data_IF_159007273582
#
_entry.id   IF_159007273582
#
_cell.length_a   1.000
_cell.length_b   1.000
_cell.length_c   1.000
_cell.angle_alpha   90.00
_cell.angle_beta   90.00
_cell.angle_gamma   90.00
#
_symmetry.space_group_name_H-M   'P 1'
#
loop_
_entity.id
_entity.type
_entity.pdbx_description
1 polymer ?
#
# COMPACT_ATOMS: atom_id res chain seq x y z
N UNK A 1 5.81 27.06 -9.49
CA UNK A 1 6.36 26.06 -8.83
C UNK A 1 5.96 24.72 -10.16
N UNK A 2 6.82 24.19 -10.65
CA UNK A 2 6.49 23.27 -11.65
C UNK A 2 5.86 21.69 -11.33
N UNK A 3 5.17 20.77 -11.57
CA UNK A 3 3.87 19.91 -11.04
C UNK A 3 4.39 19.07 -10.57
N UNK A 4 5.52 18.57 -11.26
CA UNK A 4 6.63 18.01 -11.13
C UNK A 4 6.76 17.72 -9.43
N UNK A 5 7.39 19.48 -9.06
CA UNK A 5 7.98 19.46 -7.61
C UNK A 5 6.71 18.96 -6.83
N UNK A 6 5.02 19.77 -6.77
CA UNK A 6 4.83 19.45 -6.28
C UNK A 6 4.14 17.83 -5.77
N UNK A 7 4.51 16.78 -6.77
CA UNK A 7 4.26 15.65 -6.57
C UNK A 7 5.17 15.18 -5.53
N UNK A 8 6.71 15.74 -6.09
CA UNK A 8 7.60 14.75 -5.39
C UNK A 8 7.42 15.32 -3.63
N UNK A 9 6.75 16.42 -3.17
CA UNK A 9 6.28 17.05 -1.86
C UNK A 9 5.66 17.12 -0.98
N UNK A 10 4.39 16.39 -2.23
CA UNK A 10 3.09 15.53 -1.60
C UNK A 10 3.98 14.17 -1.24
N UNK A 11 4.44 13.36 -2.09
CA UNK A 11 5.00 12.41 -1.82
C UNK A 11 6.01 12.43 -0.40
N UNK A 12 6.51 13.75 -0.16
CA UNK A 12 8.16 13.27 0.69
C UNK A 12 6.83 14.00 2.20
N UNK A 13 5.91 14.76 2.08
CA UNK A 13 5.05 15.16 2.96
C UNK A 13 4.64 13.88 3.73
N UNK A 14 3.75 13.05 2.77
CA UNK A 14 3.27 12.33 3.16
C UNK A 14 4.33 11.13 3.82
N UNK A 15 5.01 10.81 3.56
CA UNK A 15 6.43 10.07 4.12
C UNK A 15 7.13 11.23 5.74
N UNK A 16 7.69 12.30 5.42
CA UNK A 16 7.46 13.16 6.47
C UNK A 16 6.93 12.87 7.78
N UNK A 17 5.71 13.26 7.66
CA UNK A 17 4.46 12.75 8.20
C UNK A 17 4.20 11.30 9.19
N UNK A 18 4.68 10.10 8.07
CA UNK A 18 4.72 9.21 8.45
C UNK A 18 5.37 8.33 9.29
N UNK A 19 6.59 9.11 9.18
CA UNK A 19 7.87 9.25 9.98
C UNK A 19 7.83 9.96 11.69
N UNK A 20 7.30 11.59 11.20
CA UNK A 20 7.02 11.96 12.70
C UNK A 20 6.14 11.55 13.15
N UNK A 21 5.32 11.05 12.92
CA UNK A 21 3.99 9.84 13.60
C UNK A 21 4.39 8.10 13.84
N UNK A 22 5.84 8.02 13.32
CA UNK A 22 6.44 6.73 14.02
C UNK A 22 7.38 7.33 14.90
N UNK A 23 7.72 8.27 15.14
CA UNK A 23 8.46 8.70 16.24
C UNK A 23 7.79 9.79 17.55
N UNK A 24 6.62 10.50 17.20
CA UNK A 24 5.45 10.77 18.03
C UNK A 24 4.56 10.31 18.30
N UNK A 25 4.25 8.55 18.25
CA UNK A 25 3.17 7.84 18.88
C UNK A 25 3.77 8.20 20.03
N UNK A 26 2.73 8.78 20.96
CA UNK A 26 2.38 8.67 22.24
C UNK A 26 2.92 7.27 22.65
N UNK A 27 3.55 7.45 23.82
CA UNK A 27 4.53 6.11 24.48
C UNK A 27 2.79 5.46 25.07
N UNK A 28 2.17 4.53 24.20
CA UNK A 28 1.10 3.97 24.31
C UNK A 28 2.59 2.79 25.85
N UNK A 29 2.02 3.05 26.76
CA UNK A 29 2.48 1.80 27.71
C UNK A 29 2.08 0.62 27.12
N UNK A 30 2.63 0.28 26.16
CA UNK A 30 2.57 -1.06 25.99
C UNK A 30 3.34 -2.41 26.69
N UNK A 31 2.43 -2.61 27.68
CA UNK A 31 2.39 -3.59 29.12
C UNK A 31 3.83 -4.23 28.61
N UNK A 32 4.99 -4.21 29.39
CA UNK A 32 6.36 -4.70 29.38
C UNK A 32 6.00 -6.25 29.82
N UNK A 33 6.04 -6.90 28.50
CA UNK A 33 6.20 -8.95 29.26
C UNK A 33 7.36 -9.22 29.80
N UNK A 34 7.38 -9.58 30.90
CA UNK A 34 8.37 -10.19 31.40
C UNK A 34 9.24 -11.19 30.35
N UNK A 35 10.36 -11.06 30.12
CA UNK A 35 10.49 -12.02 29.28
C UNK A 35 11.39 -13.48 30.20
N UNK A 36 10.29 -14.26 30.48
CA UNK A 36 11.26 -15.52 31.56
C UNK A 36 12.16 -16.02 31.36
N UNK A 37 12.49 -16.19 30.15
CA UNK A 37 13.83 -16.87 29.89
C UNK A 37 15.01 -16.48 30.19
N UNK A 38 14.85 -15.02 29.90
CA UNK A 38 16.06 -14.55 30.17
C UNK A 38 15.91 -13.82 31.72
N UNK A 39 14.98 -13.90 32.19
CA UNK A 39 14.82 -13.48 33.73
C UNK A 39 15.52 -14.42 34.28
N UNK A 40 14.90 -16.11 33.90
CA UNK A 40 15.55 -17.28 34.73
C UNK A 40 17.01 -17.35 34.69
N UNK A 41 17.83 -17.11 33.32
CA UNK A 41 19.63 -17.10 32.67
C UNK A 41 20.05 -15.60 33.70
N UNK A 42 19.47 -14.75 33.66
CA UNK A 42 20.05 -13.78 34.70
C UNK A 42 20.23 -14.21 36.33
N UNK A 43 19.25 -15.12 36.94
CA UNK A 43 19.45 -15.53 38.20
C UNK A 43 19.78 -16.77 38.24
N UNK A 44 20.29 -17.45 37.35
CA UNK A 44 21.08 -18.57 37.78
C UNK A 44 21.70 -18.65 38.67
N UNK A 45 23.07 -17.34 38.46
CA UNK A 45 23.84 -16.88 39.84
C UNK A 45 23.09 -16.95 41.39
N UNK A 46 22.23 -16.66 41.52
CA UNK A 46 21.59 -16.45 42.42
C UNK A 46 20.77 -17.22 42.95
N UNK A 47 20.90 -18.60 42.63
CA UNK A 47 20.06 -19.90 43.15
C UNK A 47 18.77 -20.23 42.43
N UNK A 48 18.79 -19.35 41.42
CA UNK A 48 17.22 -19.44 40.89
C UNK A 48 16.11 -18.50 41.22
N UNK A 49 16.39 -17.57 42.90
CA UNK A 49 15.66 -16.54 42.66
C UNK A 49 15.17 -15.60 42.11
N UNK A 50 14.27 -15.12 41.61
CA UNK A 50 13.75 -14.23 40.22
C UNK A 50 14.47 -12.58 41.30
N UNK A 51 15.70 -12.18 41.22
CA UNK A 51 15.42 -11.05 41.86
C UNK A 51 15.67 -9.76 40.56
N UNK A 52 16.09 -10.03 39.63
CA UNK A 52 16.65 -9.30 38.20
C UNK A 52 15.67 -9.71 37.01
N UNK A 53 14.63 -8.61 37.14
CA UNK A 53 13.73 -8.83 36.02
C UNK A 53 14.04 -8.80 34.65
N UNK A 54 14.04 -9.30 33.17
CA UNK A 54 13.79 -9.16 32.26
C UNK A 54 12.72 -8.93 31.20
N UNK A 55 12.30 -7.38 30.58
CA UNK A 55 11.68 -7.19 29.98
C UNK A 55 11.59 -6.92 28.91
N UNK A 56 10.60 -8.13 28.21
CA UNK A 56 10.48 -7.74 26.61
C UNK A 56 10.05 -6.77 25.91
N UNK A 57 10.70 -5.84 25.20
CA UNK A 57 9.63 -5.03 24.16
C UNK A 57 9.28 -5.31 23.22
N UNK A 58 8.36 -4.93 22.77
CA UNK A 58 6.98 -5.19 21.62
C UNK A 58 8.58 -4.13 20.46
N UNK A 59 9.19 -5.03 19.46
CA UNK A 59 9.56 -4.63 18.57
C UNK A 59 8.35 -3.77 17.37
N UNK A 60 8.86 -2.46 17.59
CA UNK A 60 7.42 -2.26 16.79
C UNK A 60 7.79 -2.24 14.85
N UNK A 61 7.41 -3.05 14.12
CA UNK A 61 7.55 -3.17 12.89
C UNK A 61 7.15 -1.87 12.46
N UNK A 62 8.68 -1.40 11.43
CA UNK A 62 8.06 -0.10 10.31
C UNK A 62 6.28 -0.91 9.99
N UNK A 63 5.77 0.73 9.28
CA UNK A 63 4.47 0.90 8.33
C UNK A 63 5.12 0.18 7.29
N UNK A 64 4.69 -0.74 6.45
CA UNK A 64 4.75 -1.30 5.35
C UNK A 64 3.84 -0.60 4.02
N UNK A 65 3.81 -0.11 2.98
CA UNK A 65 3.15 0.19 2.06
C UNK A 65 2.80 -1.24 1.10
N UNK A 66 2.36 -1.24 0.56
CA UNK A 66 1.76 -1.73 -1.05
C UNK A 66 1.13 -1.41 -2.15
N UNK A 67 1.72 -0.96 -3.26
CA UNK A 67 0.84 -0.18 -3.93
C UNK A 67 0.73 -1.13 -5.43
N UNK A 68 -0.36 -1.51 -5.59
CA UNK A 68 -0.94 -2.27 -6.51
C UNK A 68 -1.93 -0.93 -7.73
N UNK A 69 -1.10 -0.86 -8.84
CA UNK A 69 -1.37 0.25 -9.35
C UNK A 69 -2.38 -0.54 -10.81
N UNK A 70 -3.34 0.14 -11.25
CA UNK A 70 -3.78 -0.39 -12.86
C UNK A 70 -3.22 0.51 -13.24
N UNK A 71 -2.75 -0.22 -14.53
CA UNK A 71 -2.01 0.19 -16.19
C UNK A 71 -3.34 -0.03 -17.17
N UNK A 72 -4.81 -0.07 -17.28
CA UNK A 72 -5.86 -0.46 -17.85
C UNK A 72 -5.95 1.09 -18.96
N UNK A 73 -6.50 0.75 -20.33
CA UNK A 73 -6.89 1.83 -20.98
C UNK A 73 -7.11 3.07 -20.55
N UNK A 74 -8.06 2.59 -20.22
CA UNK A 74 -8.66 3.79 -19.34
C UNK A 74 -8.34 4.49 -18.17
N UNK A 75 -7.15 4.33 -17.87
CA UNK A 75 -6.12 4.55 -17.01
C UNK A 75 -4.65 5.46 -17.17
N UNK A 76 -4.97 5.09 -19.12
CA UNK A 76 -3.47 5.82 -19.77
C UNK A 76 -3.33 7.34 -19.41
N UNK A 77 -4.58 8.25 -19.14
CA UNK A 77 -5.23 9.39 -18.83
C UNK A 77 -3.78 9.81 -17.47
N UNK A 78 -3.66 8.79 -16.84
CA UNK A 78 -3.47 8.83 -15.09
C UNK A 78 -2.13 8.41 -14.95
N UNK A 79 -1.68 7.38 -15.95
CA UNK A 79 -0.73 6.49 -15.65
C UNK A 79 0.50 7.11 -15.31
N UNK A 80 1.03 8.30 -16.04
CA UNK A 80 2.39 9.16 -15.87
C UNK A 80 2.02 9.44 -14.76
N UNK A 81 0.97 10.70 -14.29
CA UNK A 81 0.80 10.83 -13.12
C UNK A 81 0.82 9.98 -12.01
N UNK A 82 0.11 8.66 -11.52
CA UNK A 82 0.48 7.39 -10.91
C UNK A 82 1.72 7.02 -10.91
N UNK A 83 2.40 7.03 -11.95
CA UNK A 83 3.76 6.04 -11.81
C UNK A 83 4.45 7.10 -10.78
N UNK A 84 4.29 8.66 -11.23
CA UNK A 84 5.33 9.33 -10.53
C UNK A 84 5.04 10.01 -9.51
N UNK A 85 3.61 9.32 -8.92
CA UNK A 85 3.55 9.76 -7.02
C UNK A 85 3.69 8.13 -6.22
N UNK A 86 3.64 6.91 -6.99
CA UNK A 86 4.09 5.58 -6.65
C UNK A 86 5.63 5.91 -6.77
N UNK A 87 6.53 6.46 -7.48
CA UNK A 87 8.00 6.62 -7.65
C UNK A 87 8.22 7.24 -6.22
N UNK A 88 7.50 8.58 -6.06
CA UNK A 88 7.85 9.25 -4.67
C UNK A 88 7.59 8.61 -3.32
N UNK A 89 6.32 7.57 -3.51
CA UNK A 89 5.91 6.95 -2.43
C UNK A 89 7.08 5.99 -1.98
N UNK A 90 7.51 5.13 -2.92
CA UNK A 90 8.39 4.16 -2.88
C UNK A 90 9.65 4.50 -2.44
N UNK A 91 10.49 5.86 -2.73
CA UNK A 91 11.07 6.69 -1.98
C UNK A 91 11.01 7.04 -0.90
N UNK A 92 9.96 7.06 -0.58
CA UNK A 92 9.69 8.22 0.97
C UNK A 92 9.56 6.91 1.98
N UNK A 93 8.89 5.91 1.46
CA UNK A 93 8.57 4.73 2.60
C UNK A 93 9.64 3.76 2.61
N UNK A 94 10.36 3.27 3.61
CA UNK A 94 11.48 2.44 3.63
C UNK A 94 10.91 1.12 3.31
N UNK A 95 9.88 0.35 3.74
CA UNK A 95 9.42 -0.84 3.09
C UNK A 95 8.00 -0.23 2.64
N UNK A 96 8.45 0.03 1.16
CA UNK A 96 7.59 0.09 0.13
C UNK A 96 7.47 -0.89 -1.37
N UNK A 97 6.49 -1.62 -1.26
CA UNK A 97 6.19 -2.46 -2.52
C UNK A 97 5.26 -1.84 -3.61
N UNK A 98 5.68 -1.75 -4.88
CA UNK A 98 5.23 -1.66 -6.20
C UNK A 98 5.09 -2.85 -7.43
N UNK A 99 3.55 -2.93 -7.54
CA UNK A 99 2.93 -3.83 -8.47
C UNK A 99 2.40 -2.73 -9.81
N UNK A 100 2.04 -3.27 -10.60
CA UNK A 100 1.98 -3.07 -11.31
C UNK A 100 -0.04 -3.70 -12.23
N UNK A 101 -0.83 -3.88 -12.38
CA UNK A 101 -1.63 -4.73 -13.44
C UNK A 101 -2.55 -4.47 -14.50
N UNK A 102 -2.71 -5.04 -14.78
CA UNK A 102 -3.47 -5.14 -16.10
C UNK A 102 -4.67 -6.37 -16.44
N UNK A 103 -4.11 -6.65 -17.88
CA UNK A 103 -4.31 -8.18 -17.95
C UNK A 103 -3.69 -9.55 -16.96
N UNK A 104 -2.32 -8.72 -16.68
CA UNK A 104 -1.26 -9.88 -16.01
C UNK A 104 -0.89 -8.79 -14.56
N UNK A 105 0.04 -9.15 -13.87
CA UNK A 105 0.39 -8.69 -12.53
C UNK A 105 1.54 -8.83 -12.51
N UNK A 106 2.55 -7.50 -12.33
CA UNK A 106 3.89 -7.22 -12.57
C UNK A 106 4.47 -6.70 -11.09
N UNK A 107 5.53 -7.24 -10.75
CA UNK A 107 6.43 -6.69 -9.45
C UNK A 107 7.08 -5.42 -10.03
N UNK A 108 7.25 -4.27 -9.57
CA UNK A 108 7.53 -2.86 -9.97
C UNK A 108 8.99 -2.59 -9.07
N UNK A 109 8.51 -2.44 -7.53
CA UNK A 109 9.43 -2.16 -7.23
C UNK A 109 11.09 -1.85 -7.52
N UNK A 110 11.56 -3.10 -8.02
CA UNK A 110 12.89 -2.83 -8.40
C UNK A 110 12.70 -1.69 -9.67
N UNK A 111 12.20 -1.25 -10.70
CA UNK A 111 12.14 -0.70 -11.61
C UNK A 111 11.98 0.48 -10.94
N UNK A 112 11.14 0.92 -10.12
CA UNK A 112 10.77 2.31 -9.34
C UNK A 112 12.09 2.75 -8.31
N UNK A 113 13.21 1.64 -7.70
CA UNK A 113 13.92 2.43 -7.51
C UNK A 113 15.09 2.69 -8.22
N UNK A 114 15.21 3.06 -9.44
CA UNK A 114 16.17 3.40 -10.15
C UNK A 114 15.90 5.04 -10.44
N UNK A 115 17.26 5.71 -10.44
CA UNK A 115 16.66 7.06 -9.88
C UNK A 115 16.44 7.92 -11.42
N UNK A 116 16.58 7.29 -12.09
CA UNK A 116 16.26 7.93 -13.45
C UNK A 116 14.61 7.39 -13.49
N UNK A 117 13.81 8.78 -12.81
CA UNK A 117 12.24 8.31 -13.29
C UNK A 117 11.96 7.94 -14.79
N UNK A 118 12.44 8.83 -15.42
CA UNK A 118 11.70 8.58 -17.35
C UNK A 118 11.94 7.30 -17.28
N UNK A 119 13.10 6.41 -17.22
CA UNK A 119 13.15 5.40 -17.69
C UNK A 119 12.19 4.31 -16.89
N UNK A 120 11.39 4.48 -15.30
CA UNK A 120 10.87 4.14 -14.67
C UNK A 120 9.51 4.05 -15.34
N UNK A 121 9.01 5.39 -15.57
CA UNK A 121 7.64 5.36 -16.20
C UNK A 121 7.63 5.04 -17.57
N UNK A 122 8.82 5.17 -18.26
CA UNK A 122 9.01 4.31 -20.10
C UNK A 122 8.82 2.67 -19.60
N UNK A 123 9.79 2.40 -19.04
CA UNK A 123 9.07 0.39 -18.25
C UNK A 123 7.75 0.18 -17.94
N UNK A 124 7.41 1.14 -17.37
CA UNK A 124 6.12 1.10 -16.83
C UNK A 124 5.46 1.40 -17.69
N UNK A 125 4.98 2.04 -18.68
CA UNK A 125 4.20 2.43 -20.33
C UNK A 125 4.40 1.37 -20.92
N UNK A 126 5.80 0.46 -21.06
CA UNK A 126 5.95 -0.44 -21.93
C UNK A 126 5.25 -1.82 -21.21
N UNK A 127 5.53 -2.07 -20.09
CA UNK A 127 4.90 -3.35 -19.44
C UNK A 127 3.16 -3.01 -19.43
N UNK A 128 2.61 -1.81 -19.10
CA UNK A 128 1.23 -1.42 -19.52
C UNK A 128 0.81 -1.93 -21.06
N UNK A 129 0.96 -1.55 -21.95
CA UNK A 129 0.88 -2.08 -23.40
C UNK A 129 0.61 -3.35 -23.48
N UNK A 130 0.18 -3.87 -22.92
CA UNK A 130 -0.39 -5.52 -22.82
C UNK A 130 -2.08 -5.31 -23.91
N UNK A 131 -1.60 -5.89 -24.87
CA UNK A 131 -2.27 -6.68 -25.60
C UNK A 131 -4.08 -6.81 -25.76
N UNK A 132 -5.00 -6.00 -26.31
CA UNK A 132 -6.52 -5.84 -25.89
C UNK A 132 -6.84 -6.78 -25.40
N UNK A 133 -7.25 -6.59 -24.14
CA UNK A 133 -8.72 -7.31 -22.97
C UNK A 133 -8.54 -6.71 -21.85
N UNK A 134 -9.73 -6.48 -21.35
CA UNK A 134 -10.05 -5.23 -20.07
C UNK A 134 -9.61 -5.72 -19.26
N UNK A 135 -9.24 -5.16 -18.16
CA UNK A 135 -8.84 -5.32 -16.84
C UNK A 135 -9.45 -6.24 -16.38
N UNK A 136 -8.05 -7.45 -15.70
CA UNK A 136 -8.44 -8.49 -14.64
C UNK A 136 -8.11 -8.19 -12.98
N UNK A 137 -8.94 -7.58 -12.46
CA UNK A 137 -8.80 -7.22 -11.01
C UNK A 137 -8.16 -8.31 -10.06
N UNK A 138 -10.00 -8.89 -10.38
CA UNK A 138 -9.29 -10.17 -9.46
C UNK A 138 -8.67 -11.19 -9.72
N UNK A 139 -8.30 -11.76 -11.33
CA UNK A 139 -7.45 -12.21 -11.23
C UNK A 139 -5.87 -12.17 -11.00
N UNK A 140 -5.55 -10.25 -11.18
CA UNK A 140 -4.69 -9.71 -10.48
C UNK A 140 -4.03 -9.81 -9.31
N UNK A 141 -5.53 -9.75 -8.49
CA UNK A 141 -5.28 -10.17 -6.98
C UNK A 141 -5.46 -11.17 -6.67
N UNK A 142 -5.62 -12.33 -7.07
CA UNK A 142 -5.34 -13.62 -6.69
C UNK A 142 -4.17 -14.22 -7.24
N UNK A 143 -3.39 -13.90 -8.05
CA UNK A 143 -2.21 -13.72 -8.29
C UNK A 143 -0.79 -13.30 -7.14
N UNK A 144 -1.31 -11.76 -6.55
CA UNK A 144 -0.76 -11.20 -5.67
C UNK A 144 -1.25 -12.47 -4.68
N UNK A 145 -1.90 -12.18 -4.21
CA UNK A 145 -2.60 -13.27 -2.66
C UNK A 145 -2.15 -14.21 -3.11
N UNK A 146 -1.67 -15.54 -4.06
CA UNK A 146 -1.37 -16.35 -4.17
C UNK A 146 0.59 -16.29 -3.93
N UNK A 147 1.39 -15.87 -4.44
CA UNK A 147 2.82 -15.51 -5.00
C UNK A 147 3.59 -14.30 -4.43
N UNK A 148 2.56 -13.40 -3.49
CA UNK A 148 3.15 -12.29 -3.57
C UNK A 148 3.11 -11.78 -1.69
N UNK A 149 1.54 -11.77 -1.26
CA UNK A 149 1.38 -11.40 -0.54
C UNK A 149 1.96 -12.04 0.80
N UNK A 150 2.41 -12.93 0.86
CA UNK A 150 2.85 -13.84 2.26
C UNK A 150 4.51 -13.03 2.34
N UNK A 151 5.26 -12.86 1.48
CA UNK A 151 6.24 -12.02 1.25
C UNK A 151 6.25 -10.71 1.82
N UNK A 152 5.26 -9.69 1.09
CA UNK A 152 5.14 -8.31 1.35
C UNK A 152 3.84 -7.32 2.29
N UNK A 153 3.53 -8.56 3.19
CA UNK A 153 2.31 -8.45 3.79
C UNK A 153 2.65 -8.74 4.88
N UNK A 154 2.47 -7.99 6.05
CA UNK A 154 2.09 -7.90 7.53
C UNK A 154 1.25 -7.03 8.35
N UNK A 155 1.07 -7.56 9.88
CA UNK A 155 -0.06 -6.84 10.08
C UNK A 155 0.12 -5.43 10.36
N UNK A 156 1.12 -4.51 9.77
CA UNK A 156 1.22 -3.34 9.90
C UNK A 156 1.40 -2.58 8.29
N UNK A 157 1.09 -3.59 7.21
CA UNK A 157 0.69 -3.36 6.05
C UNK A 157 -0.45 -2.53 5.58
N UNK A 158 -0.21 -1.12 5.06
CA UNK A 158 -1.35 -0.59 4.01
C UNK A 158 -1.62 -1.02 2.56
N UNK A 159 -2.42 -1.25 2.17
CA UNK A 159 -2.69 -1.68 0.48
C UNK A 159 -3.01 -0.81 -0.42
N UNK A 160 -2.62 0.30 -1.03
CA UNK A 160 -2.99 1.16 -1.85
C UNK A 160 -3.49 0.48 -3.02
N UNK A 161 -4.39 0.33 -3.39
CA UNK A 161 -5.15 -0.24 -4.85
C UNK A 161 -5.68 1.26 -5.64
N UNK A 162 -5.02 1.57 -6.69
CA UNK A 162 -5.13 2.40 -7.98
C UNK A 162 -5.68 2.16 -8.48
N UNK A 163 -6.90 2.37 -9.01
CA UNK A 163 -7.98 1.69 -10.13
C UNK A 163 -9.48 2.58 -10.39
N UNK A 164 -9.89 2.36 -11.45
CA UNK A 164 -10.85 2.83 -11.76
C UNK A 164 -12.38 2.21 -11.67
N UNK A 165 -11.95 0.66 -11.62
CA UNK A 165 -12.64 -0.35 -10.77
C UNK A 165 -13.41 -0.90 -11.86
N UNK A 166 -13.03 -0.85 -12.98
CA UNK A 166 -13.69 -1.63 -14.48
C UNK A 166 -12.98 -3.17 -14.37
N UNK A 167 -13.74 -3.74 -14.16
CA UNK A 167 -13.09 -4.97 -13.66
C UNK A 167 -13.94 -6.35 -15.14
N UNK A 168 -13.23 -6.77 -15.81
CA UNK A 168 -14.04 -8.01 -16.76
C UNK A 168 -14.00 -9.07 -15.66
N UNK A 169 -13.92 -9.62 -15.08
CA UNK A 169 -13.78 -10.21 -14.17
C UNK A 169 -14.81 -10.93 -13.69
N UNK A 170 -15.04 -12.15 -13.14
CA UNK A 170 -16.42 -12.13 -11.93
C UNK A 170 -16.03 -11.32 -11.23
N UNK A 171 -17.27 -10.41 -10.56
CA UNK A 171 -17.54 -9.92 -9.13
C UNK A 171 -16.73 -10.53 -8.09
N UNK A 172 -17.68 -11.70 -8.08
CA UNK A 172 -17.31 -13.13 -7.06
C UNK A 172 -15.82 -13.40 -6.47
N UNK A 173 -15.19 -13.30 -7.49
CA UNK A 173 -13.55 -13.44 -7.17
C UNK A 173 -13.07 -12.89 -7.15
N UNK A 174 -12.89 -11.10 -7.40
CA UNK A 174 -12.58 -9.54 -6.80
C UNK A 174 -13.16 -10.12 -5.46
N UNK A 175 -14.10 -10.43 -5.05
CA UNK A 175 -14.87 -9.89 -3.14
C UNK A 175 -14.18 -10.84 -2.97
N UNK A 176 -13.70 -12.04 -3.20
CA UNK A 176 -12.91 -12.97 -2.58
C UNK A 176 -11.47 -12.60 -2.31
N UNK A 177 -10.90 -12.46 -3.33
CA UNK A 177 -9.32 -11.66 -3.34
C UNK A 177 -9.35 -10.53 -2.57
N UNK A 178 -10.45 -9.40 -2.52
CA UNK A 178 -10.43 -8.53 -1.73
C UNK A 178 -10.41 -8.94 0.00
N UNK A 179 -11.31 -9.96 0.14
CA UNK A 179 -11.26 -10.52 1.64
C UNK A 179 -9.81 -11.05 2.08
N UNK A 180 -9.47 -12.00 1.22
CA UNK A 180 -8.67 -12.04 1.71
C UNK A 180 -7.43 -11.83 2.21
N UNK A 181 -7.23 -9.87 1.15
CA UNK A 181 -6.41 -9.31 1.16
C UNK A 181 -6.42 -8.57 2.63
N UNK A 182 -7.96 -8.40 2.77
CA UNK A 182 -8.36 -7.51 4.42
C UNK A 182 -8.14 -8.82 5.69
N UNK A 183 -7.46 -9.93 5.39
CA UNK A 183 -7.73 -10.73 6.71
C UNK A 183 -6.17 -10.78 7.13
N UNK A 184 -5.14 -10.27 6.25
CA UNK A 184 -3.86 -10.28 6.24
C UNK A 184 -3.16 -8.55 6.13
N UNK A 185 -3.58 -7.67 5.97
CA UNK A 185 -3.09 -6.39 6.22
C UNK A 185 -3.94 -5.68 6.97
N UNK A 186 -3.47 -4.41 7.80
CA UNK A 186 -3.88 -3.43 8.17
C UNK A 186 -4.88 -2.31 7.64
N UNK A 187 -5.10 -1.84 6.72
CA UNK A 187 -5.80 -1.25 5.73
C UNK A 187 -5.32 -1.48 4.45
N UNK A 188 -7.36 -1.06 3.84
CA UNK A 188 -6.69 -0.97 2.24
C UNK A 188 -7.46 0.30 1.85
N UNK A 189 -6.66 1.34 1.13
CA UNK A 189 -7.19 2.13 0.49
C UNK A 189 -7.52 1.59 -0.98
N UNK A 190 -8.74 2.66 -1.79
CA UNK A 190 -8.90 2.58 -3.04
C UNK A 190 -8.83 3.70 -3.35
N UNK A 191 -8.12 3.99 -4.34
CA UNK A 191 -8.09 5.34 -5.04
C UNK A 191 -8.38 5.51 -6.39
N UNK A 192 -9.82 6.21 -6.75
CA UNK A 192 -9.85 6.03 -8.02
C UNK A 192 -9.58 7.45 -8.45
N UNK A 193 -9.60 7.41 -9.79
CA UNK A 193 -8.93 8.91 -10.58
C UNK A 193 -10.60 9.54 -11.66
N UNK A 194 -11.49 8.38 -11.62
CA UNK A 194 -12.57 8.70 -12.00
C UNK A 194 -13.25 9.74 -10.62
N UNK A 195 -13.48 9.68 -9.31
CA UNK A 195 -14.30 9.97 -8.47
C UNK A 195 -14.38 12.13 -8.41
N UNK A 196 -15.15 12.75 -8.87
CA UNK A 196 -15.27 14.25 -9.17
C UNK A 196 -15.26 14.74 -10.78
N UNK A 197 -15.07 13.52 -11.42
CA UNK A 197 -16.33 13.58 -12.65
C UNK A 197 -17.52 13.62 -12.35
N UNK A 198 -18.72 14.04 -13.02
CA UNK A 198 -19.40 15.31 -12.63
C UNK A 198 -21.09 14.07 -12.77
N UNK A 199 -20.66 12.83 -13.09
CA UNK A 199 -21.76 11.86 -13.42
C UNK A 199 -20.92 10.66 -13.28
N UNK A 200 -19.84 10.56 -12.44
CA UNK A 200 -19.25 9.38 -11.87
C UNK A 200 -19.72 8.72 -10.53
N UNK A 201 -20.02 7.32 -10.62
CA UNK A 201 -21.17 6.55 -9.77
C UNK A 201 -20.30 5.03 -9.82
N UNK A 202 -19.98 4.57 -8.33
CA UNK A 202 -18.87 3.30 -8.52
C UNK A 202 -20.09 2.35 -8.64
N UNK A 203 -20.76 2.19 -9.68
CA UNK A 203 -21.32 1.28 -9.97
C UNK A 203 -21.03 0.13 -11.45
N UNK A 204 -19.45 0.52 -11.11
CA UNK A 204 -18.67 -0.85 -11.90
C UNK A 204 -18.82 -1.69 -10.91
N UNK A 205 -19.36 -3.31 -11.80
CA UNK A 205 -19.79 -4.65 -10.49
C UNK A 205 -18.66 -4.65 -10.14
N UNK A 206 -17.07 -4.82 -10.32
CA UNK A 206 -16.12 -4.84 -9.83
C UNK A 206 -15.78 -4.03 -8.63
N UNK A 207 -16.58 -2.67 -8.57
CA UNK A 207 -16.41 -1.56 -7.65
C UNK A 207 -17.25 -1.87 -6.53
N UNK A 208 -18.24 -2.70 -7.04
CA UNK A 208 -19.40 -2.90 -6.10
C UNK A 208 -18.90 -4.10 -5.32
N UNK A 209 -18.15 -4.90 -5.73
CA UNK A 209 -17.73 -6.18 -5.12
C UNK A 209 -16.31 -5.86 -4.25
N UNK A 210 -15.86 -4.99 -4.32
CA UNK A 210 -14.82 -4.53 -3.55
C UNK A 210 -14.84 -3.74 -2.58
N UNK A 211 -15.55 -2.82 -2.77
CA UNK A 211 -16.08 -1.40 -1.66
C UNK A 211 -16.48 -2.18 -0.23
N UNK A 212 -17.32 -3.31 -0.21
CA UNK A 212 -17.20 -3.43 1.43
C UNK A 212 -16.00 -4.13 2.20
N UNK A 213 -15.04 -4.32 1.43
CA UNK A 213 -13.56 -4.86 1.93
C UNK A 213 -12.52 -3.46 2.29
N UNK A 214 -13.08 -2.28 1.77
CA UNK A 214 -11.78 -1.06 1.22
C UNK A 214 -12.51 -0.09 2.85
N UNK A 215 -11.15 -0.16 3.54
CA UNK A 215 -11.41 1.21 4.94
C UNK A 215 -11.33 2.42 4.03
N UNK A 216 -10.79 3.02 2.84
CA UNK A 216 -11.17 4.53 2.53
C UNK A 216 -10.86 3.97 0.63
N UNK A 217 -12.22 4.93 0.48
CA UNK A 217 -12.47 5.07 -0.92
C UNK A 217 -12.17 6.48 -1.34
N UNK A 218 -11.71 6.94 -2.06
CA UNK A 218 -11.16 8.49 -1.99
C UNK A 218 -11.14 8.63 -3.16
N UNK A 219 -10.73 10.17 -4.32
CA UNK A 219 -10.31 10.78 -5.33
C UNK A 219 -9.04 10.68 -5.61
N UNK A 220 -8.34 10.57 -6.64
CA UNK A 220 -7.05 10.34 -7.06
C UNK A 220 -7.07 11.46 -8.21
N UNK A 221 -7.77 12.50 -8.93
CA UNK A 221 -7.91 12.61 -10.43
C UNK A 221 -6.70 13.65 -10.30
N UNK A 222 -6.44 14.46 -9.17
CA UNK A 222 -5.17 15.68 -8.83
C UNK A 222 -4.54 15.64 -7.83
N UNK A 223 -3.70 16.10 -8.02
CA UNK A 223 -2.40 16.47 -6.69
C UNK A 223 -2.98 17.01 -5.19
N UNK A 224 -4.18 17.69 -5.41
CA UNK A 224 -5.00 18.41 -4.28
C UNK A 224 -5.71 17.11 -3.59
N UNK A 225 -5.93 15.74 -4.85
CA UNK A 225 -6.84 14.79 -3.70
C UNK A 225 -6.26 13.98 -3.24
N UNK A 226 -5.14 13.69 -3.77
CA UNK A 226 -3.66 12.60 -3.50
C UNK A 226 -2.87 13.70 -1.56
N UNK A 227 -2.66 14.89 -2.10
CA UNK A 227 -2.54 15.75 -0.74
C UNK A 227 -3.46 15.47 0.58
N UNK A 228 -4.69 15.59 -0.11
CA UNK A 228 -5.97 14.67 1.08
C UNK A 228 -5.78 13.48 1.56
N UNK A 229 -4.87 13.01 0.85
CA UNK A 229 -5.10 11.34 1.48
C UNK A 229 -4.14 11.87 2.75
N UNK A 230 -3.13 12.43 3.04
CA UNK A 230 -2.09 12.33 3.78
C UNK A 230 -2.35 11.96 5.36
N UNK A 231 -3.51 12.96 5.86
CA UNK A 231 -3.71 12.44 7.43
C UNK A 231 -4.57 11.20 7.48
N UNK A 232 -5.13 10.16 6.56
CA UNK A 232 -5.39 8.47 6.77
C UNK A 232 -4.18 8.26 6.71
N UNK A 233 -2.83 8.48 5.74
CA UNK A 233 -2.31 8.03 5.86
C UNK A 233 -1.29 7.95 6.71
N UNK A 234 -1.09 9.01 7.32
CA UNK A 234 -0.49 9.39 8.74
C UNK A 234 -0.81 8.60 9.86
N UNK A 235 -2.22 7.66 9.69
CA UNK A 235 -2.88 7.41 10.89
C UNK A 235 -2.85 5.92 10.54
N UNK A 236 -2.16 5.25 9.72
CA UNK A 236 -1.99 3.69 9.16
C UNK A 236 -1.00 3.08 10.57
#
# INVERSE_FOLDING_TARGET
MDQVGLIDHAARLASANAHEHALVQPRQVGGRRLDLRRSIHRNVSHGGTLIELAWRRRKIKPLRLVVLLDASGSMNLYTAFFVRFVHGVVDAFREAEAFVFHTRLAHVSPSLRDRDVTRAVEKLALMAQGIGGGTRIGDSLATFNRWHARRVINSRTAIMIVSDGYDTGAPGQLADEMRRLRRRCRKIVWLNPLIGWRDYSPQARGMQAALPHVDLFAPAHNLQSLAALEPYLARI
#
